data_IF_589480995242
#
_entry.id   IF_589480995242
#
_cell.length_a   1.000
_cell.length_b   1.000
_cell.length_c   1.000
_cell.angle_alpha   90.00
_cell.angle_beta   90.00
_cell.angle_gamma   90.00
#
_symmetry.space_group_name_H-M   'P 1'
#
loop_
_entity.id
_entity.type
_entity.pdbx_description
1 polymer ?
#
# COMPACT_ATOMS: atom_id res chain seq x y z
N UNK A 1 13.76 -6.31 -10.61
CA UNK A 1 13.97 -7.33 -9.63
C UNK A 1 12.73 -7.14 -8.56
N UNK A 2 11.83 -7.82 -8.37
CA UNK A 2 11.21 -8.07 -7.33
C UNK A 2 11.52 -6.71 -5.89
N UNK A 3 10.78 -5.75 -5.74
CA UNK A 3 11.01 -4.89 -4.36
C UNK A 3 9.50 -4.75 -3.23
N UNK A 4 10.10 -4.60 -2.27
CA UNK A 4 8.78 -3.99 -1.00
C UNK A 4 9.40 -3.08 -0.49
N UNK A 5 8.43 -1.87 -0.03
CA UNK A 5 8.46 -1.04 1.09
C UNK A 5 8.49 -1.33 2.42
N UNK A 6 9.62 -0.80 3.13
CA UNK A 6 10.20 -1.13 4.43
C UNK A 6 9.81 0.33 5.34
N UNK A 7 9.24 0.36 6.00
CA UNK A 7 9.09 1.13 7.48
C UNK A 7 10.16 0.93 8.25
N UNK A 8 11.04 1.80 7.94
CA UNK A 8 12.12 1.82 8.88
C UNK A 8 12.73 2.37 9.82
N UNK A 9 12.31 4.00 9.70
CA UNK A 9 12.33 4.71 11.06
C UNK A 9 10.88 5.32 11.24
N UNK A 10 10.14 5.02 11.95
CA UNK A 10 8.52 4.94 12.04
C UNK A 10 8.55 6.26 12.83
N UNK A 11 9.59 6.61 14.13
CA UNK A 11 9.34 7.91 15.12
C UNK A 11 9.94 9.27 13.96
N UNK A 12 10.61 9.40 12.71
CA UNK A 12 10.97 10.27 12.14
C UNK A 12 9.49 10.99 11.24
N UNK A 13 8.75 10.43 10.84
CA UNK A 13 7.17 10.61 10.67
C UNK A 13 6.98 12.07 10.90
N UNK A 14 6.48 13.01 10.16
CA UNK A 14 6.23 14.37 10.64
C UNK A 14 4.97 14.59 9.96
N UNK A 15 4.06 13.60 9.38
CA UNK A 15 2.50 13.69 9.28
C UNK A 15 2.69 14.54 7.82
N UNK A 16 3.57 14.68 7.15
CA UNK A 16 4.12 15.97 5.87
C UNK A 16 2.83 15.39 4.87
N UNK A 17 2.31 13.75 4.55
CA UNK A 17 1.94 13.34 3.32
C UNK A 17 2.69 13.37 2.17
N UNK A 18 4.16 13.35 1.87
CA UNK A 18 4.39 13.39 0.49
C UNK A 18 4.73 12.31 0.27
N UNK A 19 4.81 11.45 0.70
CA UNK A 19 4.90 9.92 0.37
C UNK A 19 2.98 9.34 -0.34
N UNK A 20 2.38 9.75 0.33
CA UNK A 20 0.58 9.59 0.06
C UNK A 20 0.56 9.99 -1.33
N UNK A 21 1.06 11.82 -1.46
CA UNK A 21 0.88 12.21 -2.43
C UNK A 21 1.68 11.99 -3.63
N UNK A 22 2.76 11.26 -3.54
CA UNK A 22 3.70 11.24 -4.85
C UNK A 22 3.01 9.78 -5.41
N UNK A 23 2.38 8.73 -4.08
CA UNK A 23 1.61 7.53 -4.32
C UNK A 23 0.77 7.16 -5.19
N UNK A 24 -0.52 8.69 -4.76
CA UNK A 24 -1.73 8.65 -5.38
C UNK A 24 -1.47 9.21 -7.03
N UNK A 25 -0.54 10.06 -7.26
CA UNK A 25 0.14 10.77 -8.52
C UNK A 25 0.38 9.38 -9.54
N UNK A 26 1.01 8.29 -8.85
CA UNK A 26 2.19 7.06 -9.75
C UNK A 26 1.02 6.02 -9.53
N UNK A 27 0.55 6.02 -8.61
CA UNK A 27 -0.50 4.97 -8.59
C UNK A 27 -1.53 5.00 -9.28
N UNK A 28 -2.60 6.01 -9.53
CA UNK A 28 -3.81 6.49 -9.56
C UNK A 28 -3.89 7.68 -10.72
N UNK A 29 -2.90 8.78 -11.00
CA UNK A 29 -2.80 9.74 -11.47
C UNK A 29 -3.00 10.92 -11.10
N UNK A 30 -3.96 10.47 -9.93
CA UNK A 30 -4.81 11.61 -8.94
C UNK A 30 -3.66 12.57 -7.66
N UNK A 31 -4.63 13.45 -7.07
CA UNK A 31 -4.16 14.12 -5.99
C UNK A 31 -4.39 13.47 -4.59
N UNK A 32 -5.49 12.54 -4.36
CA UNK A 32 -6.46 12.38 -3.74
C UNK A 32 -5.66 11.79 -2.60
N UNK A 33 -5.45 11.83 -1.62
CA UNK A 33 -4.99 11.00 -1.09
C UNK A 33 -5.55 9.79 -0.27
N UNK A 34 -7.05 9.17 -0.91
CA UNK A 34 -7.57 8.35 -0.62
C UNK A 34 -7.02 7.06 -1.51
N UNK A 35 -6.30 8.08 -2.99
CA UNK A 35 -6.05 7.30 -4.27
C UNK A 35 -4.65 6.43 -3.87
N UNK A 36 -3.78 6.83 -2.56
CA UNK A 36 -2.64 6.57 -2.45
C UNK A 36 -2.37 5.23 -1.92
N UNK A 37 -1.75 4.07 -2.22
CA UNK A 37 -1.52 2.90 -1.42
C UNK A 37 -0.80 2.57 -0.41
N UNK A 38 -0.06 4.04 0.23
CA UNK A 38 0.08 4.34 1.56
C UNK A 38 -0.63 4.63 1.84
N UNK A 39 -0.57 4.74 3.59
CA UNK A 39 -1.82 5.37 4.59
C UNK A 39 -0.83 5.73 5.68
N UNK A 40 -0.91 7.06 5.80
CA UNK A 40 -0.43 7.53 7.26
C UNK A 40 -1.70 8.00 7.98
N UNK A 41 -1.68 7.81 9.24
CA UNK A 41 -2.34 7.90 10.09
C UNK A 41 -2.15 8.37 11.46
N UNK A 42 -2.97 9.12 11.75
CA UNK A 42 -3.23 9.51 13.23
C UNK A 42 -3.87 9.30 13.89
N UNK A 43 -4.35 8.89 15.44
CA UNK A 43 -4.89 8.55 16.01
C UNK A 43 -5.33 9.88 16.53
N UNK A 44 -5.22 11.07 16.76
CA UNK A 44 -5.20 12.51 17.20
C UNK A 44 -5.08 12.57 18.64
N UNK A 45 -4.81 13.69 19.11
CA UNK A 45 -4.49 14.17 20.48
C UNK A 45 -2.74 14.47 20.62
N UNK A 46 -2.23 14.86 21.58
CA UNK A 46 -0.72 15.45 21.89
C UNK A 46 0.52 14.27 21.49
N UNK A 47 0.01 13.14 22.35
CA UNK A 47 0.76 12.15 22.68
C UNK A 47 0.58 11.04 21.71
N UNK A 48 -0.37 10.90 20.62
CA UNK A 48 -0.68 9.76 19.51
C UNK A 48 0.34 9.56 18.41
N UNK A 49 1.23 8.65 18.46
CA UNK A 49 1.98 7.87 17.52
C UNK A 49 1.31 8.57 16.30
N UNK A 50 2.17 8.56 15.27
CA UNK A 50 2.08 7.98 13.43
C UNK A 50 2.05 6.94 13.12
N UNK A 51 1.06 6.19 12.93
CA UNK A 51 0.90 4.88 11.96
C UNK A 51 0.66 5.35 10.50
N UNK A 52 1.97 4.48 9.93
CA UNK A 52 2.41 4.09 8.95
C UNK A 52 1.79 3.03 8.32
N UNK A 53 0.82 2.78 7.44
CA UNK A 53 0.62 1.40 6.86
C UNK A 53 0.87 1.17 5.38
N UNK A 54 1.46 0.61 5.07
CA UNK A 54 2.40 -0.01 3.74
C UNK A 54 1.56 -1.50 3.45
N UNK A 55 1.70 -2.07 2.17
CA UNK A 55 1.63 -3.42 1.68
C UNK A 55 2.70 -4.16 2.11
N UNK A 56 2.77 -5.27 3.26
CA UNK A 56 3.58 -6.21 3.34
C UNK A 56 4.83 -7.28 2.58
N UNK A 57 3.75 -7.17 1.05
CA UNK A 57 4.26 -7.82 0.15
C UNK A 57 4.89 -9.46 0.70
N UNK A 58 3.46 -9.75 1.09
CA UNK A 58 3.29 -11.45 1.52
C UNK A 58 3.74 -12.24 0.30
N UNK A 59 4.12 -13.42 0.72
CA UNK A 59 4.78 -14.59 -0.52
C UNK A 59 3.49 -15.27 -0.59
N UNK A 60 2.36 -15.56 0.13
CA UNK A 60 1.08 -16.11 0.14
C UNK A 60 -0.09 -15.01 0.79
N UNK A 61 -0.46 -14.18 -0.08
CA UNK A 61 -1.38 -13.34 0.23
C UNK A 61 -2.59 -13.92 0.39
N UNK A 62 -3.48 -13.53 1.72
CA UNK A 62 -4.27 -13.38 2.18
C UNK A 62 -5.67 -13.03 1.03
N UNK A 63 -5.16 -11.55 1.02
CA UNK A 63 -5.76 -11.20 -0.23
C UNK A 63 -6.37 -11.32 -1.27
N UNK A 64 -5.39 -12.01 -2.16
CA UNK A 64 -5.55 -12.88 -3.47
C UNK A 64 -6.34 -14.32 -2.85
N UNK A 65 -5.75 -14.76 -1.88
CA UNK A 65 -7.12 -16.06 -1.56
C UNK A 65 -8.26 -15.60 -1.38
N UNK A 66 -8.75 -14.64 -0.98
CA UNK A 66 -10.00 -13.89 -0.97
C UNK A 66 -10.75 -13.53 -2.06
N UNK A 67 -9.98 -12.99 -2.82
CA UNK A 67 -10.38 -13.15 -3.88
C UNK A 67 -11.69 -14.06 -4.98
N UNK A 68 -12.94 -13.93 -4.88
CA UNK A 68 -13.54 -15.13 -5.76
C UNK A 68 -13.28 -14.60 -7.13
N UNK A 69 -13.18 -13.76 -7.65
CA UNK A 69 -13.51 -13.45 -8.89
C UNK A 69 -11.53 -14.01 -10.09
N UNK A 70 -10.77 -13.90 -8.99
CA UNK A 70 -9.36 -13.89 -9.46
C UNK A 70 -8.48 -12.68 -9.72
N UNK A 71 -9.48 -11.72 -9.25
CA UNK A 71 -9.04 -10.25 -9.91
C UNK A 71 -7.58 -10.35 -9.17
N UNK A 72 -7.04 -10.29 -8.13
CA UNK A 72 -6.06 -10.14 -7.19
C UNK A 72 -5.52 -11.58 -7.33
N UNK A 73 -4.04 -11.90 -8.27
CA UNK A 73 -3.04 -12.58 -7.89
C UNK A 73 -1.88 -12.40 -7.83
N UNK A 74 -1.08 -13.92 -7.31
CA UNK A 74 -0.03 -13.28 -6.50
C UNK A 74 1.26 -12.65 -7.04
N UNK A 75 2.01 -11.78 -6.84
CA UNK A 75 3.01 -10.93 -7.61
C UNK A 75 4.27 -11.91 -7.16
N UNK A 76 5.19 -11.88 -8.30
CA UNK A 76 6.33 -12.29 -8.29
C UNK A 76 7.59 -11.21 -7.05
N UNK A 77 8.01 -11.94 -5.76
CA UNK A 77 8.68 -11.68 -5.10
C UNK A 77 7.84 -10.79 -3.91
N UNK A 78 6.64 -11.02 -3.93
CA UNK A 78 5.53 -10.83 -2.98
C UNK A 78 4.58 -9.95 -2.85
N UNK A 79 3.35 -9.91 -2.64
CA UNK A 79 2.08 -8.61 -2.53
C UNK A 79 1.36 -9.45 -3.91
N UNK A 80 0.58 -8.29 -4.67
CA UNK A 80 -0.45 -8.74 -5.61
C UNK A 80 -0.68 -7.87 -6.68
N UNK A 81 -0.90 -8.40 -7.84
CA UNK A 81 -1.22 -7.53 -8.74
C UNK A 81 -2.85 -7.27 -9.06
N UNK A 82 -3.47 -6.22 -9.34
CA UNK A 82 -5.01 -6.19 -9.72
C UNK A 82 -5.22 -6.25 -10.79
N UNK A 83 -6.53 -7.13 -11.27
CA UNK A 83 -7.31 -6.95 -12.26
C UNK A 83 -8.42 -6.22 -12.33
N UNK A 84 -8.59 -5.17 -12.61
CA UNK A 84 -9.79 -4.06 -13.26
C UNK A 84 -10.86 -5.02 -13.59
N UNK A 85 -10.92 -5.15 -14.53
CA UNK A 85 -11.65 -6.20 -14.92
C UNK A 85 -12.39 -7.00 -14.41
N UNK A 86 -11.64 -7.67 -13.91
CA UNK A 86 -12.45 -9.31 -13.16
C UNK A 86 -12.71 -8.93 -11.89
N UNK A 87 -12.61 -7.03 -11.37
CA UNK A 87 -12.84 -6.94 -10.04
C UNK A 87 -14.58 -6.54 -9.91
N UNK A 88 -15.20 -7.14 -8.98
CA UNK A 88 -16.51 -7.23 -8.49
C UNK A 88 -16.95 -6.06 -7.52
N UNK A 89 -15.66 -5.25 -6.80
CA UNK A 89 -15.59 -4.76 -5.99
C UNK A 89 -16.40 -5.08 -4.40
N UNK A 90 -16.62 -6.84 -4.21
CA UNK A 90 -16.84 -7.40 -2.78
C UNK A 90 -15.90 -7.01 -1.61
N UNK A 91 -15.21 -6.09 -1.68
CA UNK A 91 -14.22 -5.57 -0.40
C UNK A 91 -13.68 -6.64 0.26
N UNK A 92 -13.93 -8.41 -0.39
CA UNK A 92 -13.76 -9.19 0.94
C UNK A 92 -11.71 -9.19 0.74
N UNK A 93 -10.97 -8.63 -0.46
CA UNK A 93 -9.36 -8.14 -0.18
C UNK A 93 -9.05 -7.70 0.55
N UNK A 94 -9.89 -6.20 1.22
CA UNK A 94 -9.51 -5.48 2.69
C UNK A 94 -9.53 -6.28 3.65
N UNK A 95 -10.59 -6.81 4.16
CA UNK A 95 -10.85 -7.54 5.16
C UNK A 95 -10.22 -8.51 5.39
N UNK A 96 -9.25 -9.76 4.26
CA UNK A 96 -8.43 -10.20 4.69
C UNK A 96 -6.99 -9.48 4.90
N UNK A 97 -6.99 -8.28 4.68
CA UNK A 97 -5.35 -7.49 4.80
C UNK A 97 -5.27 -6.90 6.31
N UNK A 98 -4.46 -8.18 6.71
CA UNK A 98 -4.21 -8.16 8.51
C UNK A 98 -3.67 -6.42 8.57
N UNK A 99 -2.91 -6.42 7.71
CA UNK A 99 -2.05 -4.39 7.94
C UNK A 99 -3.20 -3.66 7.67
N UNK A 100 -4.34 -3.86 6.85
CA UNK A 100 -5.10 -2.81 5.98
C UNK A 100 -4.72 -2.03 5.46
N UNK A 101 -3.89 -2.65 4.52
CA UNK A 101 -2.99 -1.77 3.37
C UNK A 101 -3.89 -1.50 2.14
N UNK A 102 -4.98 -2.18 2.76
CA UNK A 102 -6.35 -1.72 0.87
C UNK A 102 -7.38 -1.40 1.58
N UNK A 103 -7.34 -0.57 0.64
CA UNK A 103 -8.46 0.87 0.65
C UNK A 103 -9.21 1.25 -0.35
N UNK A 104 -10.64 1.44 -0.78
CA UNK A 104 -11.03 1.46 -1.91
C UNK A 104 -11.31 2.75 -1.83
N UNK A 105 -11.06 3.55 -3.43
CA UNK A 105 -10.89 4.26 -4.20
C UNK A 105 -12.19 5.38 -4.13
N UNK A 106 -12.82 6.30 -5.02
CA UNK A 106 -13.97 6.73 -5.13
C UNK A 106 -14.53 6.36 -6.15
N UNK A 107 -14.22 5.14 -6.71
CA UNK A 107 -14.41 4.61 -7.70
C UNK A 107 -15.24 3.20 -6.76
N UNK A 108 -14.89 3.13 -5.93
CA UNK A 108 -14.91 1.73 -5.54
C UNK A 108 -14.13 0.20 -5.70
N UNK A 109 -13.21 1.11 -6.44
CA UNK A 109 -11.95 0.42 -6.17
C UNK A 109 -11.06 -0.19 -5.62
N UNK A 110 -10.41 -1.53 -5.19
CA UNK A 110 -9.15 -1.42 -4.64
C UNK A 110 -8.11 -1.23 -4.72
N UNK A 111 -7.38 0.07 -3.74
CA UNK A 111 -6.09 0.66 -3.91
C UNK A 111 -5.34 -0.50 -3.85
N UNK A 112 -4.55 -0.62 -4.75
CA UNK A 112 -3.26 -1.61 -4.54
C UNK A 112 -1.70 -1.45 -4.77
N UNK A 113 -0.92 -1.94 -3.90
CA UNK A 113 0.68 -1.00 -4.08
C UNK A 113 1.11 -1.96 -5.48
N UNK A 114 1.89 -0.81 -6.34
CA UNK A 114 2.53 -1.68 -7.44
C UNK A 114 4.06 -1.52 -6.88
N UNK A 115 4.40 -1.72 -5.73
CA UNK A 115 5.73 -1.61 -5.02
C UNK A 115 6.55 -0.56 -5.71
N UNK A 116 6.60 0.61 -6.88
CA UNK A 116 7.19 1.28 -7.50
C UNK A 116 7.69 2.50 -6.49
N UNK A 117 8.47 2.54 -5.32
CA UNK A 117 9.01 3.13 -4.35
C UNK A 117 9.02 4.36 -4.68
N UNK A 118 8.09 5.21 -5.39
CA UNK A 118 8.35 6.20 -5.22
C UNK A 118 7.51 6.80 -4.03
N UNK A 119 6.65 6.57 -2.85
CA UNK A 119 6.71 7.01 -1.96
C UNK A 119 8.06 7.16 -0.73
N UNK A 120 8.88 5.93 -1.30
CA UNK A 120 10.45 6.22 -0.46
C UNK A 120 11.22 7.34 -0.61
N UNK A 121 11.07 7.26 -2.45
CA UNK A 121 12.08 8.15 -3.30
C UNK A 121 11.42 9.81 -2.43
N UNK A 122 10.32 10.44 -2.16
CA UNK A 122 9.70 11.71 -1.49
C UNK A 122 10.03 11.29 -0.07
N UNK A 123 10.45 10.44 0.73
CA UNK A 123 10.19 10.40 2.00
C UNK A 123 11.46 10.95 2.29
N UNK A 124 11.60 12.24 2.60
CA UNK A 124 12.77 13.39 3.00
C UNK A 124 13.23 12.79 4.77
N UNK A 125 12.19 12.28 5.04
CA UNK A 125 12.79 11.80 6.85
C UNK A 125 13.19 10.18 6.86
N UNK A 126 13.39 9.60 5.66
CA UNK A 126 13.92 8.68 5.71
C UNK A 126 13.07 7.42 6.73
N UNK A 127 11.83 7.69 6.10
CA UNK A 127 10.98 6.80 6.96
C UNK A 127 10.64 5.42 6.43
N UNK A 128 10.34 5.33 4.90
CA UNK A 128 10.08 4.73 4.09
C UNK A 128 11.62 4.45 3.17
N UNK A 129 11.94 3.28 3.14
CA UNK A 129 12.79 2.52 2.04
C UNK A 129 12.48 1.13 1.26
N UNK A 130 12.74 1.65 -0.11
CA UNK A 130 13.11 0.76 -1.24
C UNK A 130 13.87 -0.52 -0.67
N UNK A 131 13.21 -1.67 -0.45
CA UNK A 131 14.29 -2.87 -0.20
C UNK A 131 14.13 -3.91 -1.47
N UNK A 132 14.96 -4.72 -2.08
CA UNK A 132 14.69 -5.45 -3.30
C UNK A 132 14.48 -6.51 -2.11
N UNK A 133 13.89 -7.91 -2.61
CA UNK A 133 13.45 -9.18 -2.15
C UNK A 133 13.95 -10.13 -2.98
N UNK A 134 14.70 -10.66 -2.21
CA UNK A 134 15.37 -12.07 -2.90
C UNK A 134 14.29 -13.51 -3.27
N UNK A 135 14.06 -13.48 -4.55
CA UNK A 135 13.20 -14.62 -5.05
C UNK A 135 13.98 -16.03 -4.59
N UNK A 136 13.44 -16.81 -3.54
CA UNK A 136 12.86 -18.13 -3.48
C UNK A 136 12.77 -18.84 -4.30
#
# INVERSE_FOLDING_TARGET
MPAKIKVANPNRCINCYSCMLACSRTNADSVSLIDSAIDVRTSGGIESGIGIIVCRSCIDPPCARACPTGALTPRNGGGVVLDKNLCDSCKLCADACLPRAIHFDRANMPVICIHCGVCAKFCSHDVLELVKTEVM
#
